data_IF_422602976961
#
_entry.id   IF_422602976961
#
_cell.length_a   1.000
_cell.length_b   1.000
_cell.length_c   1.000
_cell.angle_alpha   90.00
_cell.angle_beta   90.00
_cell.angle_gamma   90.00
#
_symmetry.space_group_name_H-M   'P 1'
#
loop_
_entity.id
_entity.type
_entity.pdbx_description
1 polymer ?
#
# COMPACT_ATOMS: atom_id res chain seq x y z
N UNK A 1 68.53 -40.83 -14.65
CA UNK A 1 67.27 -42.08 -14.44
C UNK A 1 66.67 -40.20 -13.72
N UNK A 2 65.49 -39.68 -14.30
CA UNK A 2 64.87 -38.21 -14.45
C UNK A 2 63.32 -38.73 -14.30
N UNK A 3 62.42 -38.77 -13.52
CA UNK A 3 61.10 -38.73 -13.60
C UNK A 3 60.51 -37.61 -12.93
N UNK A 4 60.41 -36.41 -14.14
CA UNK A 4 59.33 -35.23 -13.63
C UNK A 4 57.91 -35.74 -13.16
N UNK A 5 58.12 -35.08 -12.14
CA UNK A 5 56.86 -34.86 -11.40
C UNK A 5 55.35 -33.87 -11.86
N UNK A 6 54.43 -34.23 -12.72
CA UNK A 6 53.45 -32.89 -13.13
C UNK A 6 51.96 -33.29 -12.24
N UNK A 7 52.12 -32.45 -11.47
CA UNK A 7 51.01 -32.50 -10.67
C UNK A 7 49.62 -31.25 -11.51
N UNK A 8 49.19 -31.84 -12.47
CA UNK A 8 48.29 -31.09 -12.36
C UNK A 8 46.84 -30.84 -11.46
N UNK A 9 46.84 -29.39 -11.24
CA UNK A 9 45.85 -28.75 -10.67
C UNK A 9 44.66 -28.40 -11.24
N UNK A 10 43.40 -28.73 -11.47
CA UNK A 10 42.59 -28.84 -11.63
C UNK A 10 41.92 -27.30 -11.19
N UNK A 11 42.01 -26.63 -11.37
CA UNK A 11 41.08 -25.19 -10.46
C UNK A 11 39.69 -25.41 -11.05
N UNK A 12 38.34 -25.86 -10.15
CA UNK A 12 37.47 -25.64 -9.77
C UNK A 12 36.69 -24.29 -9.96
N UNK A 13 36.15 -23.88 -11.35
CA UNK A 13 35.37 -22.80 -11.38
C UNK A 13 33.99 -23.57 -10.94
N UNK A 14 33.81 -22.64 -9.73
CA UNK A 14 32.23 -22.48 -9.69
C UNK A 14 31.37 -21.78 -10.15
N UNK A 15 31.30 -21.56 -11.07
CA UNK A 15 30.08 -20.70 -11.71
C UNK A 15 28.91 -20.99 -10.93
N UNK A 16 28.53 -19.76 -10.37
CA UNK A 16 27.33 -19.66 -9.71
C UNK A 16 25.96 -19.59 -10.55
N UNK A 17 25.78 -20.94 -10.30
CA UNK A 17 24.63 -20.78 -11.21
C UNK A 17 23.41 -20.06 -11.23
N UNK A 18 22.98 -18.81 -11.20
CA UNK A 18 21.25 -18.56 -10.81
C UNK A 18 20.42 -19.38 -11.53
N UNK A 19 19.67 -19.77 -10.81
CA UNK A 19 18.55 -20.72 -10.90
C UNK A 19 17.41 -19.89 -11.40
N UNK A 20 16.75 -20.36 -12.72
CA UNK A 20 16.00 -19.52 -13.53
C UNK A 20 14.70 -19.03 -12.59
N UNK A 21 14.53 -18.87 -11.32
CA UNK A 21 13.45 -19.13 -10.30
C UNK A 21 14.29 -17.68 -10.06
N UNK A 22 15.16 -16.96 -10.18
CA UNK A 22 15.99 -15.74 -9.40
C UNK A 22 15.96 -14.62 -10.48
N UNK A 23 15.35 -15.01 -11.53
CA UNK A 23 15.15 -13.44 -12.66
C UNK A 23 13.99 -12.64 -12.76
N UNK A 24 14.51 -11.26 -11.79
CA UNK A 24 13.62 -10.19 -11.74
C UNK A 24 12.63 -9.79 -12.62
N UNK A 25 12.63 -10.01 -14.29
CA UNK A 25 11.97 -10.28 -15.33
C UNK A 25 10.68 -10.90 -15.34
N UNK A 26 10.97 -12.37 -14.64
CA UNK A 26 9.80 -13.21 -14.82
C UNK A 26 8.92 -12.44 -13.85
N UNK A 27 7.42 -12.57 -13.86
CA UNK A 27 6.39 -12.31 -13.19
C UNK A 27 6.13 -12.96 -12.15
N UNK A 28 5.85 -12.50 -10.89
CA UNK A 28 6.29 -12.88 -9.24
C UNK A 28 4.41 -12.79 -8.94
N UNK A 29 3.67 -13.93 -7.99
CA UNK A 29 2.48 -14.33 -8.14
C UNK A 29 2.74 -12.97 -6.99
N UNK A 30 1.32 -11.89 -6.72
CA UNK A 30 1.04 -10.87 -5.44
C UNK A 30 1.65 -9.72 -6.24
N UNK A 31 2.57 -9.58 -7.36
CA UNK A 31 3.72 -8.58 -7.56
C UNK A 31 2.99 -7.92 -8.90
N UNK A 32 2.83 -6.61 -9.06
CA UNK A 32 2.96 -6.31 -10.12
C UNK A 32 3.91 -5.97 -11.09
N UNK A 33 3.95 -6.01 -12.24
CA UNK A 33 5.21 -5.92 -13.31
C UNK A 33 4.24 -4.34 -13.64
N UNK A 34 5.17 -3.28 -13.25
CA UNK A 34 5.06 -1.84 -13.72
C UNK A 34 6.10 -1.32 -15.01
N UNK A 35 4.79 -0.23 -16.00
CA UNK A 35 5.41 0.56 -17.01
C UNK A 35 5.39 1.68 -16.72
N UNK A 36 5.74 3.13 -17.54
CA UNK A 36 5.55 4.37 -17.62
C UNK A 36 4.24 4.26 -17.74
N UNK A 37 3.25 3.81 -18.34
CA UNK A 37 2.30 3.59 -18.58
C UNK A 37 1.13 3.50 -17.47
N UNK A 38 1.60 2.35 -16.58
CA UNK A 38 0.58 1.80 -15.65
C UNK A 38 1.18 2.07 -14.17
N UNK A 39 2.25 3.25 -14.59
CA UNK A 39 2.51 3.47 -12.95
C UNK A 39 2.10 4.39 -12.10
N UNK A 40 2.05 5.00 -12.39
CA UNK A 40 0.94 6.13 -11.40
C UNK A 40 -0.41 5.60 -11.47
N UNK A 41 -0.83 4.92 -11.82
CA UNK A 41 -2.24 4.19 -11.71
C UNK A 41 -2.10 3.56 -10.99
N UNK A 42 -1.19 2.72 -10.46
CA UNK A 42 -1.05 1.63 -9.22
C UNK A 42 -0.90 2.02 -8.20
N UNK A 43 0.41 2.75 -7.92
CA UNK A 43 0.74 3.17 -6.96
C UNK A 43 0.72 5.06 -6.25
N UNK A 44 0.08 5.77 -6.82
CA UNK A 44 -1.13 6.85 -7.05
C UNK A 44 -2.93 6.17 -6.63
N UNK A 45 -3.04 7.07 -5.41
CA UNK A 45 -4.76 6.82 -5.18
C UNK A 45 -4.68 5.80 -3.72
N UNK A 46 -5.83 4.79 -3.71
CA UNK A 46 -6.42 3.90 -2.68
C UNK A 46 -5.49 3.29 -1.42
N UNK A 47 -4.18 3.03 -2.03
CA UNK A 47 -3.55 1.74 -1.60
C UNK A 47 -2.40 2.42 -1.39
N UNK A 48 -1.35 2.00 -0.49
CA UNK A 48 -0.13 1.67 -0.21
C UNK A 48 0.58 1.00 -1.24
N UNK A 49 1.44 1.94 -1.72
CA UNK A 49 2.69 0.63 -2.48
C UNK A 49 4.07 0.54 -1.68
N UNK A 50 4.51 -0.65 -2.33
CA UNK A 50 5.89 -0.56 -1.58
C UNK A 50 6.75 -1.35 -3.26
N UNK A 51 7.19 -0.73 -3.96
CA UNK A 51 7.80 -0.64 -5.34
C UNK A 51 9.48 -0.98 -5.04
N UNK A 52 9.86 -2.18 -5.67
CA UNK A 52 11.12 -2.48 -6.23
C UNK A 52 11.23 -2.03 -7.47
N UNK A 53 12.43 -1.00 -7.75
CA UNK A 53 13.11 -0.74 -9.05
C UNK A 53 14.38 -1.63 -9.36
N UNK A 54 14.61 -2.25 -9.75
CA UNK A 54 15.46 -3.33 -10.53
C UNK A 54 15.83 -3.64 -11.75
N UNK A 55 17.35 -3.67 -12.19
CA UNK A 55 17.75 -4.45 -13.61
C UNK A 55 17.89 -5.43 -13.65
N UNK A 56 17.80 -6.29 -14.57
CA UNK A 56 17.99 -7.75 -15.05
C UNK A 56 18.89 -8.32 -14.91
N UNK A 57 20.73 -7.56 -14.67
CA UNK A 57 21.85 -7.97 -14.92
C UNK A 57 22.31 -7.39 -13.47
N UNK A 58 21.37 -6.76 -12.27
CA UNK A 58 21.46 -7.28 -11.15
C UNK A 58 21.75 -8.01 -10.35
N UNK A 59 23.03 -8.17 -9.53
CA UNK A 59 22.93 -9.58 -8.90
C UNK A 59 21.85 -9.86 -7.49
N UNK A 60 21.87 -8.21 -6.71
CA UNK A 60 21.40 -7.74 -5.42
C UNK A 60 19.88 -8.48 -6.01
N UNK A 61 18.99 -7.72 -7.14
CA UNK A 61 17.81 -7.72 -7.49
C UNK A 61 17.42 -9.44 -7.87
N UNK A 62 18.30 -10.14 -8.59
CA UNK A 62 18.28 -11.34 -8.58
C UNK A 62 17.90 -12.35 -7.02
N UNK A 63 18.81 -11.88 -5.99
CA UNK A 63 18.78 -12.34 -5.05
C UNK A 63 17.70 -11.85 -3.99
N UNK A 64 16.96 -10.91 -4.40
CA UNK A 64 15.84 -10.54 -3.85
C UNK A 64 13.84 -11.08 -4.03
N UNK A 65 14.35 -11.55 -5.55
CA UNK A 65 12.98 -12.48 -6.22
C UNK A 65 12.06 -13.59 -5.36
N UNK A 66 13.06 -14.75 -4.55
CA UNK A 66 12.30 -15.30 -3.74
C UNK A 66 11.79 -14.66 -2.64
N UNK A 67 12.16 -13.74 -1.57
CA UNK A 67 12.13 -13.11 -0.76
C UNK A 67 10.77 -11.68 -0.95
N UNK A 68 10.61 -11.30 -2.34
CA UNK A 68 10.11 -10.40 -3.02
C UNK A 68 8.31 -11.02 -3.46
N UNK A 69 8.50 -12.19 -4.00
CA UNK A 69 7.68 -13.02 -4.79
C UNK A 69 6.58 -13.31 -3.24
N UNK A 70 7.60 -13.96 -2.13
CA UNK A 70 6.75 -14.70 -1.16
C UNK A 70 6.08 -13.38 -0.41
N UNK A 71 6.41 -12.56 0.07
CA UNK A 71 5.77 -11.40 -0.27
C UNK A 71 4.35 -10.67 -0.50
N UNK A 72 4.77 -11.29 -1.88
CA UNK A 72 3.43 -10.97 -2.89
C UNK A 72 2.10 -12.09 -2.79
N UNK A 73 2.79 -13.13 -2.17
CA UNK A 73 1.93 -14.28 -1.98
C UNK A 73 1.42 -14.01 -0.29
N UNK A 74 2.18 -13.52 0.47
CA UNK A 74 1.23 -12.91 2.02
C UNK A 74 0.22 -12.06 1.84
N UNK A 75 0.87 -11.22 0.89
CA UNK A 75 0.36 -9.69 1.15
C UNK A 75 -1.28 -10.28 0.17
N UNK A 76 -1.15 -10.74 -0.67
CA UNK A 76 -2.51 -11.35 -1.50
C UNK A 76 -3.48 -12.48 -0.77
N UNK A 77 -2.59 -13.52 0.07
CA UNK A 77 -3.40 -14.10 0.85
C UNK A 77 -4.32 -13.75 2.46
N UNK A 78 -3.84 -12.41 2.54
CA UNK A 78 -4.27 -11.70 3.91
C UNK A 78 -5.24 -10.50 2.97
N UNK A 79 -6.71 -10.96 3.41
CA UNK A 79 -8.04 -9.88 2.81
C UNK A 79 -6.91 -8.21 3.79
N UNK A 80 -6.87 -8.14 4.80
CA UNK A 80 -6.32 -7.04 5.15
C UNK A 80 -5.39 -6.34 4.21
N UNK A 81 -4.35 -6.90 4.24
CA UNK A 81 -3.01 -6.41 3.39
C UNK A 81 -3.59 -6.35 1.48
N UNK A 82 -4.46 -7.20 1.27
CA UNK A 82 -4.80 -7.22 -0.41
C UNK A 82 -5.46 -6.26 -1.26
N UNK A 83 -6.17 -5.66 -0.10
CA UNK A 83 -7.30 -4.26 0.03
C UNK A 83 -6.66 -3.36 0.27
N UNK A 84 -5.59 -3.07 0.97
CA UNK A 84 -4.92 -1.38 1.58
C UNK A 84 -3.56 -1.75 0.84
N UNK A 85 -2.92 -2.82 0.30
CA UNK A 85 -1.61 -2.66 -0.58
C UNK A 85 -1.18 -3.19 -1.73
N UNK A 86 -0.47 -2.72 -2.69
CA UNK A 86 0.23 -2.57 -3.68
C UNK A 86 1.59 -3.37 -3.33
N UNK A 87 1.67 -4.39 -4.35
CA UNK A 87 2.97 -4.96 -4.38
C UNK A 87 3.78 -4.85 -5.49
N UNK A 88 4.95 -4.37 -5.76
CA UNK A 88 5.21 -4.02 -7.27
C UNK A 88 6.52 -4.01 -7.59
N UNK A 89 6.87 -4.04 -9.31
CA UNK A 89 7.97 -4.19 -9.61
C UNK A 89 8.32 -3.43 -10.87
N UNK A 90 9.04 -2.27 -10.94
CA UNK A 90 9.91 -1.97 -12.46
C UNK A 90 11.09 -1.82 -12.64
N UNK A 91 11.28 -2.41 -13.69
CA UNK A 91 12.34 -2.25 -14.64
C UNK A 91 13.02 -0.81 -14.87
N UNK A 92 13.33 -0.38 -14.04
CA UNK A 92 14.07 0.89 -13.87
C UNK A 92 15.67 1.37 -14.85
N UNK A 93 16.39 -0.07 -15.10
CA UNK A 93 17.36 0.00 -16.31
C UNK A 93 16.97 0.17 -17.71
N UNK A 94 15.37 -0.34 -18.09
CA UNK A 94 14.89 -0.04 -19.17
C UNK A 94 13.83 0.93 -19.29
N UNK A 95 13.38 1.28 -17.93
CA UNK A 95 12.21 2.58 -17.51
C UNK A 95 12.63 3.71 -16.90
N UNK A 96 14.24 4.01 -17.55
CA UNK A 96 15.04 4.94 -16.79
C UNK A 96 14.59 6.65 -16.09
N UNK A 97 13.40 7.15 -17.03
CA UNK A 97 12.45 7.90 -16.54
C UNK A 97 11.78 7.93 -15.13
N UNK A 98 10.76 6.76 -15.05
CA UNK A 98 10.67 6.37 -13.64
C UNK A 98 11.98 6.85 -12.49
N UNK A 99 12.97 5.94 -12.58
CA UNK A 99 13.81 5.90 -11.42
C UNK A 99 14.42 7.32 -11.35
N UNK A 100 14.71 8.07 -12.51
CA UNK A 100 14.84 9.85 -12.53
C UNK A 100 13.82 10.18 -11.36
N UNK A 101 12.45 9.69 -11.90
CA UNK A 101 11.44 10.58 -11.43
C UNK A 101 11.49 10.27 -9.76
N UNK A 102 12.07 9.47 -9.27
CA UNK A 102 12.48 9.00 -7.67
C UNK A 102 13.80 8.85 -7.34
N UNK A 103 14.82 9.40 -7.86
CA UNK A 103 16.11 9.43 -7.31
C UNK A 103 16.70 8.10 -6.95
N UNK A 104 16.43 7.44 -8.22
CA UNK A 104 17.10 5.50 -8.21
C UNK A 104 18.31 5.78 -8.59
N UNK A 105 19.34 5.54 -7.75
CA UNK A 105 21.09 5.67 -8.39
C UNK A 105 21.56 3.91 -8.84
N UNK A 106 20.76 3.24 -8.07
CA UNK A 106 21.17 2.21 -7.62
C UNK A 106 20.22 0.68 -7.80
N UNK A 107 20.73 -0.21 -7.88
CA UNK A 107 20.01 -1.15 -8.05
C UNK A 107 19.96 -2.61 -6.64
N UNK A 108 19.00 -3.18 -5.94
CA UNK A 108 17.43 -2.56 -6.38
C UNK A 108 17.80 -1.19 -5.02
N UNK A 109 16.43 -0.73 -5.25
CA UNK A 109 15.79 0.30 -4.79
C UNK A 109 14.28 0.27 -4.27
N UNK A 110 14.09 0.37 -2.97
CA UNK A 110 12.89 0.01 -2.78
C UNK A 110 12.36 1.42 -1.79
N UNK A 111 11.06 1.59 -2.61
CA UNK A 111 10.50 2.62 -2.32
C UNK A 111 9.11 2.53 -2.14
N UNK A 112 8.28 3.21 -0.80
CA UNK A 112 7.22 3.07 -0.31
C UNK A 112 6.53 4.35 -0.55
N UNK A 113 4.77 4.43 -1.31
CA UNK A 113 4.21 5.22 -2.24
C UNK A 113 3.37 4.97 -0.79
N UNK A 114 2.75 6.51 0.03
CA UNK A 114 1.42 6.32 1.10
C UNK A 114 0.21 6.38 0.11
N UNK A 115 -0.52 5.70 0.61
CA UNK A 115 -2.27 5.72 0.29
C UNK A 115 -2.29 7.36 -0.14
N UNK A 116 -3.26 7.84 -0.79
CA UNK A 116 -4.21 9.19 -0.61
C UNK A 116 -2.68 10.23 -1.18
N UNK A 117 -1.36 9.99 -1.46
CA UNK A 117 -0.23 11.06 -1.67
C UNK A 117 -0.02 10.90 -3.18
N UNK A 118 0.34 12.54 -3.88
CA UNK A 118 1.12 12.33 -5.12
C UNK A 118 2.59 11.54 -5.28
N UNK A 119 2.26 10.57 -6.32
CA UNK A 119 3.82 10.02 -5.90
C UNK A 119 4.64 10.97 -6.92
N UNK A 120 5.40 12.01 -5.52
CA UNK A 120 6.79 12.61 -5.83
C UNK A 120 7.92 12.35 -4.60
N UNK A 121 8.61 12.99 -4.61
CA UNK A 121 10.11 13.14 -3.74
C UNK A 121 9.68 13.38 -2.50
N UNK A 122 8.59 13.96 -2.53
CA UNK A 122 8.43 14.69 -0.61
C UNK A 122 7.46 14.07 -0.47
N UNK A 123 6.82 12.77 -0.51
CA UNK A 123 5.77 12.22 -0.30
C UNK A 123 5.85 10.71 0.03
N UNK A 124 7.17 10.22 -1.14
CA UNK A 124 7.58 8.92 -1.28
C UNK A 124 8.90 8.57 -0.19
N UNK A 125 8.68 7.37 0.54
CA UNK A 125 9.91 7.26 1.51
C UNK A 125 10.05 6.32 0.35
N UNK A 126 11.77 6.30 0.79
CA UNK A 126 12.80 5.16 1.03
C UNK A 126 12.54 3.91 2.22
N UNK A 127 12.64 2.91 1.43
CA UNK A 127 12.85 1.27 2.32
C UNK A 127 14.68 1.19 2.44
N UNK A 128 14.29 1.19 4.06
CA UNK A 128 15.96 0.69 3.85
C UNK A 128 16.18 0.01 5.18
N UNK A 129 14.88 -0.93 5.12
CA UNK A 129 15.31 -2.03 6.63
C UNK A 129 15.78 -3.12 6.19
N UNK A 130 15.55 -4.76 6.58
CA UNK A 130 15.77 -5.84 5.89
C UNK A 130 15.26 -6.43 4.97
N UNK A 131 15.56 -6.87 3.65
CA UNK A 131 15.21 -6.98 2.60
C UNK A 131 14.56 -8.73 2.12
N UNK A 132 13.59 -8.90 3.50
CA UNK A 132 13.25 -10.27 3.65
C UNK A 132 11.42 -10.10 3.57
N UNK A 133 10.59 -11.15 3.26
CA UNK A 133 9.69 -11.12 2.99
C UNK A 133 9.01 -10.47 4.44
N UNK A 134 9.43 -11.44 5.68
CA UNK A 134 8.95 -10.99 7.16
C UNK A 134 9.09 -9.38 7.35
N UNK A 135 10.25 -9.04 7.09
CA UNK A 135 10.51 -7.27 7.48
C UNK A 135 9.43 -6.54 6.43
N UNK A 136 9.29 -7.08 5.31
CA UNK A 136 8.61 -5.98 4.62
C UNK A 136 7.47 -5.71 4.76
N UNK A 137 6.62 -7.24 5.32
CA UNK A 137 5.16 -7.17 6.00
C UNK A 137 5.25 -6.61 7.26
N UNK A 138 5.98 -6.81 8.20
CA UNK A 138 5.78 -5.95 8.98
C UNK A 138 6.13 -4.56 9.19
N UNK A 139 7.28 -3.95 8.46
CA UNK A 139 6.75 -2.29 7.50
C UNK A 139 5.17 -1.66 7.16
N UNK A 140 5.20 -2.67 6.17
CA UNK A 140 3.77 -2.69 5.88
C UNK A 140 2.61 -2.82 7.04
N UNK A 141 2.59 -3.71 7.69
CA UNK A 141 1.35 -3.83 9.24
C UNK A 141 1.44 -2.34 9.87
N UNK A 142 2.55 -1.58 10.21
CA UNK A 142 3.29 -0.49 11.12
C UNK A 142 2.52 0.35 10.24
N UNK A 143 2.86 0.65 8.80
CA UNK A 143 2.07 1.67 7.97
C UNK A 143 0.58 1.88 7.88
N UNK A 144 0.32 0.37 7.69
CA UNK A 144 -1.45 0.81 7.67
C UNK A 144 -1.68 0.94 9.13
N UNK A 145 -1.14 0.20 10.37
CA UNK A 145 -1.51 0.76 11.57
C UNK A 145 -1.38 2.36 11.91
N UNK A 146 -0.61 3.12 11.42
CA UNK A 146 -0.36 4.46 11.83
C UNK A 146 -0.85 5.42 10.68
N UNK A 147 -1.25 4.78 9.28
CA UNK A 147 -2.72 4.92 8.36
C UNK A 147 -3.73 5.06 8.93
N UNK A 148 -4.28 6.39 10.00
CA UNK A 148 -5.48 6.63 10.36
C UNK A 148 -6.93 6.33 9.35
N UNK A 149 -6.62 5.67 8.28
CA UNK A 149 -7.67 5.62 7.34
C UNK A 149 -7.82 6.06 5.71
N UNK A 150 -7.35 5.30 4.98
CA UNK A 150 -8.07 5.93 3.72
C UNK A 150 -9.20 6.53 3.34
N UNK A 151 -9.15 7.58 2.81
CA UNK A 151 -10.09 8.94 2.44
C UNK A 151 -10.96 9.46 3.85
N UNK A 152 -10.19 9.22 5.41
CA UNK A 152 -10.41 10.61 5.85
C UNK A 152 -10.10 11.92 5.12
N UNK A 153 -11.13 12.69 5.58
CA UNK A 153 -10.55 14.17 5.53
C UNK A 153 -10.24 14.87 6.75
N UNK A 154 -8.56 15.16 7.42
CA UNK A 154 -8.51 15.82 8.68
C UNK A 154 -9.05 16.19 9.44
N UNK A 155 -9.42 17.84 7.80
CA UNK A 155 -10.79 18.65 8.56
C UNK A 155 -11.72 18.28 9.28
N UNK A 156 -12.37 17.17 8.92
CA UNK A 156 -13.50 16.65 9.34
C UNK A 156 -13.45 15.73 10.08
N UNK A 157 -12.62 15.00 10.83
CA UNK A 157 -12.07 14.26 11.91
C UNK A 157 -12.47 14.65 13.36
N UNK A 158 -12.25 15.96 13.72
CA UNK A 158 -13.30 16.17 14.50
C UNK A 158 -14.22 16.46 15.16
N UNK A 159 -14.87 16.85 13.82
CA UNK A 159 -16.52 17.32 13.73
C UNK A 159 -17.07 15.37 13.66
N UNK A 160 -16.38 14.71 12.76
CA UNK A 160 -16.89 13.54 13.66
C UNK A 160 -16.66 12.34 14.80
N UNK A 161 -15.56 13.42 15.45
CA UNK A 161 -15.49 12.60 17.04
C UNK A 161 -16.59 13.59 17.90
N UNK A 162 -17.37 15.08 17.31
CA UNK A 162 -17.73 15.68 18.00
C UNK A 162 -19.28 15.30 18.29
N UNK A 163 -19.70 14.73 16.69
CA UNK A 163 -20.71 14.59 16.89
C UNK A 163 -21.47 13.14 17.61
N UNK A 164 -20.27 12.33 17.56
CA UNK A 164 -20.36 11.17 18.01
C UNK A 164 -21.23 10.80 19.42
N UNK A 165 -20.66 12.28 19.94
CA UNK A 165 -20.90 12.73 22.18
C UNK A 165 -21.71 13.90 21.61
N UNK A 166 -22.10 14.16 21.02
CA UNK A 166 -23.17 15.62 21.13
C UNK A 166 -24.52 15.11 21.82
N UNK A 167 -25.17 16.38 22.40
CA UNK A 167 -26.58 15.87 22.53
C UNK A 167 -27.26 16.69 21.00
N UNK A 168 -26.48 17.93 20.82
CA UNK A 168 -27.45 18.44 19.33
C UNK A 168 -26.20 18.15 18.12
N UNK A 169 -26.75 17.04 17.73
CA UNK A 169 -25.99 16.72 16.62
C UNK A 169 -26.54 16.95 15.36
N UNK A 170 -27.31 17.74 15.35
CA UNK A 170 -27.78 18.75 14.05
C UNK A 170 -27.25 19.96 13.61
N UNK A 171 -26.92 20.61 14.84
CA UNK A 171 -25.84 21.41 15.03
C UNK A 171 -24.30 21.24 14.42
N UNK A 172 -24.03 19.98 15.16
CA UNK A 172 -23.03 19.28 14.56
C UNK A 172 -22.90 18.89 13.11
N UNK A 173 -24.11 18.41 12.54
CA UNK A 173 -24.06 18.00 10.96
C UNK A 173 -23.95 19.07 10.14
N UNK A 174 -24.83 20.26 10.58
CA UNK A 174 -24.65 21.74 10.10
C UNK A 174 -23.24 22.42 9.95
N UNK A 175 -22.56 22.05 10.64
CA UNK A 175 -21.21 22.81 11.34
C UNK A 175 -19.94 21.89 10.46
N UNK A 176 -20.54 20.62 10.20
CA UNK A 176 -19.77 19.86 9.48
C UNK A 176 -19.95 19.73 8.16
N UNK A 177 -21.02 20.03 7.85
CA UNK A 177 -21.46 20.62 6.12
C UNK A 177 -20.97 22.03 5.76
N UNK A 178 -20.69 22.66 6.61
CA UNK A 178 -20.37 24.30 6.00
C UNK A 178 -18.51 23.94 5.90
N UNK A 179 -17.94 23.25 6.96
CA UNK A 179 -16.47 22.93 6.85
C UNK A 179 -15.98 22.05 5.64
N UNK A 180 -17.29 21.30 4.89
CA UNK A 180 -17.36 20.23 3.69
C UNK A 180 -17.13 21.40 2.38
N UNK A 181 -17.78 22.15 2.59
CA UNK A 181 -17.45 23.57 1.17
C UNK A 181 -16.11 24.24 1.59
N UNK A 182 -15.01 23.92 2.45
CA UNK A 182 -13.82 24.59 2.70
C UNK A 182 -12.59 23.58 1.85
N UNK A 183 -13.35 22.26 1.83
CA UNK A 183 -12.14 21.22 1.48
C UNK A 183 -11.94 21.41 -0.06
N UNK A 184 -10.64 21.51 -0.07
CA UNK A 184 -9.86 21.40 -1.68
C UNK A 184 -9.69 19.50 -2.32
N UNK A 185 -10.53 19.85 -3.52
CA UNK A 185 -10.21 18.31 -4.07
C UNK A 185 -11.15 17.91 -4.34
N UNK A 186 -11.16 17.56 -6.10
CA UNK A 186 -12.65 16.53 -5.53
C UNK A 186 -12.64 14.97 -4.78
N UNK A 187 -12.05 14.50 -5.21
CA UNK A 187 -11.76 13.04 -4.13
C UNK A 187 -11.76 13.49 -2.76
N UNK A 188 -11.61 14.60 -1.93
CA UNK A 188 -11.75 14.54 -0.91
C UNK A 188 -12.97 15.65 -0.56
N UNK A 189 -13.08 16.32 -1.38
CA UNK A 189 -15.14 16.44 -1.37
C UNK A 189 -16.18 15.20 -1.50
N UNK A 190 -15.29 13.92 -2.55
CA UNK A 190 -16.52 13.12 -2.63
C UNK A 190 -16.27 12.26 -1.18
N UNK A 191 -15.12 12.02 -0.53
CA UNK A 191 -14.84 11.64 0.71
C UNK A 191 -15.39 12.00 1.77
N UNK A 192 -15.51 13.58 2.47
CA UNK A 192 -15.52 14.01 3.20
C UNK A 192 -17.65 14.21 2.77
N UNK A 193 -18.16 14.02 2.54
CA UNK A 193 -20.09 13.46 1.57
C UNK A 193 -19.99 12.31 2.06
N UNK A 194 -18.96 11.54 2.88
CA UNK A 194 -19.25 10.35 3.23
C UNK A 194 -19.72 10.42 5.03
N UNK A 195 -19.04 11.33 5.37
CA UNK A 195 -18.92 11.83 6.74
C UNK A 195 -20.33 12.04 6.76
N UNK A 196 -21.01 13.69 6.35
CA UNK A 196 -22.69 13.72 6.07
C UNK A 196 -23.65 12.40 5.73
N UNK A 197 -23.14 12.13 5.30
CA UNK A 197 -24.20 10.29 4.74
C UNK A 197 -24.15 9.35 6.14
N UNK A 198 -23.13 9.22 6.93
CA UNK A 198 -23.26 8.41 7.91
C UNK A 198 -23.71 9.60 9.13
N UNK A 199 -23.59 10.74 9.37
CA UNK A 199 -24.28 11.22 10.33
C UNK A 199 -25.39 11.47 10.25
N UNK A 200 -25.76 11.68 9.02
CA UNK A 200 -27.64 11.86 8.60
C UNK A 200 -28.05 10.23 8.78
N UNK A 201 -27.33 8.95 8.98
CA UNK A 201 -27.92 7.72 8.62
C UNK A 201 -28.34 7.49 9.91
N UNK A 202 -27.11 8.12 11.27
CA UNK A 202 -27.26 7.81 12.62
C UNK A 202 -27.76 8.54 12.91
N UNK A 203 -28.47 9.87 12.54
CA UNK A 203 -28.97 10.61 13.20
C UNK A 203 -31.02 10.08 13.00
N UNK A 204 -31.13 8.98 11.71
CA UNK A 204 -32.20 8.34 11.66
C UNK A 204 -31.97 7.22 12.01
N UNK A 205 -31.06 6.19 12.40
CA UNK A 205 -30.79 4.79 13.05
C UNK A 205 -30.83 4.59 14.36
N UNK A 206 -30.31 5.82 15.01
CA UNK A 206 -30.09 5.88 16.28
C UNK A 206 -27.98 5.78 16.36
N UNK A 207 -27.74 5.84 17.71
CA UNK A 207 -26.16 5.97 17.77
C UNK A 207 -25.56 4.48 17.29
N UNK A 208 -25.76 3.71 17.81
CA UNK A 208 -25.03 2.70 17.47
C UNK A 208 -25.18 1.98 16.42
N UNK A 209 -25.52 3.06 14.83
CA UNK A 209 -25.59 2.64 13.85
C UNK A 209 -24.14 2.57 13.03
N UNK A 210 -23.60 3.48 13.54
CA UNK A 210 -21.82 3.57 13.23
C UNK A 210 -20.96 2.65 13.42
N UNK A 211 -20.91 2.20 14.85
CA UNK A 211 -20.25 0.74 15.16
C UNK A 211 -20.66 -0.32 14.49
N UNK A 212 -21.97 -0.46 14.64
CA UNK A 212 -22.53 -1.94 13.49
C UNK A 212 -22.29 -1.52 12.36
N UNK A 213 -22.41 -0.91 11.51
CA UNK A 213 -21.86 -0.45 10.01
C UNK A 213 -20.30 -0.76 9.57
N UNK A 214 -19.38 0.42 10.62
CA UNK A 214 -18.16 -0.28 10.21
C UNK A 214 -17.75 -1.89 10.60
N UNK A 215 -18.01 -2.16 11.59
CA UNK A 215 -18.05 -4.04 11.94
C UNK A 215 -18.88 -4.71 10.67
N UNK A 216 -19.65 -4.64 10.26
CA UNK A 216 -20.60 -4.75 9.19
C UNK A 216 -19.55 -5.02 7.90
N UNK A 217 -18.97 -3.78 7.89
CA UNK A 217 -17.88 -3.45 6.60
C UNK A 217 -16.43 -4.11 6.70
N UNK A 218 -16.13 -4.36 7.54
CA UNK A 218 -14.88 -4.84 8.03
C UNK A 218 -15.01 -6.82 8.21
N UNK A 219 -16.24 -6.91 8.68
CA UNK A 219 -16.25 -8.05 8.09
C UNK A 219 -16.26 -9.12 6.85
N UNK A 220 -17.34 -7.69 6.00
CA UNK A 220 -17.18 -8.13 4.80
C UNK A 220 -16.06 -8.19 3.98
N UNK A 221 -15.06 -7.21 4.48
CA UNK A 221 -13.60 -6.97 3.77
C UNK A 221 -12.68 -8.43 4.01
N UNK A 222 -12.64 -8.15 5.06
CA UNK A 222 -12.31 -9.86 5.55
C UNK A 222 -12.58 -11.10 5.06
N UNK A 223 -13.87 -11.30 5.08
CA UNK A 223 -14.35 -12.83 4.24
C UNK A 223 -13.80 -12.57 3.06
N UNK A 224 -13.28 -11.72 1.98
CA UNK A 224 -12.84 -12.00 0.84
C UNK A 224 -13.97 -11.76 -0.25
N UNK A 225 -15.29 -12.05 -0.12
CA UNK A 225 -16.09 -12.35 -0.68
C UNK A 225 -16.80 -11.05 -1.54
N UNK A 226 -16.65 -9.97 -1.20
CA UNK A 226 -16.76 -8.41 -1.99
C UNK A 226 -15.38 -8.79 -3.15
N UNK A 227 -16.14 -7.92 -4.40
CA UNK A 227 -15.48 -7.80 -5.68
C UNK A 227 -14.54 -6.64 -5.58
N UNK A 228 -13.60 -6.56 -5.97
CA UNK A 228 -12.51 -6.03 -6.19
C UNK A 228 -12.85 -4.34 -6.89
N UNK A 229 -13.58 -4.44 -7.10
CA UNK A 229 -14.60 -3.23 -7.64
C UNK A 229 -15.53 -2.53 -5.99
N UNK A 230 -15.89 -3.25 -5.26
CA UNK A 230 -16.59 -2.98 -4.09
C UNK A 230 -15.98 -3.09 -2.83
N UNK A 231 -14.20 -3.51 -3.19
CA UNK A 231 -13.43 -2.88 -2.03
C UNK A 231 -13.13 -2.07 -1.30
N UNK A 232 -12.95 -1.34 -2.38
CA UNK A 232 -12.26 0.44 -2.65
C UNK A 232 -13.77 0.88 -1.80
N UNK A 233 -14.75 1.13 -1.87
CA UNK A 233 -16.01 1.81 -1.48
C UNK A 233 -16.02 1.12 -0.25
N UNK A 234 -16.14 0.16 0.25
CA UNK A 234 -16.23 -0.44 1.20
C UNK A 234 -14.74 0.08 1.96
N UNK A 235 -13.95 -0.04 1.82
CA UNK A 235 -13.08 0.46 2.83
C UNK A 235 -13.02 2.04 3.27
N UNK A 236 -13.23 2.71 1.78
CA UNK A 236 -13.07 4.12 2.09
C UNK A 236 -14.64 4.45 2.91
N UNK A 237 -15.53 3.24 3.07
CA UNK A 237 -16.38 3.84 4.22
C UNK A 237 -15.97 3.70 5.43
N UNK A 238 -15.61 1.86 5.73
CA UNK A 238 -14.88 1.75 6.92
C UNK A 238 -14.02 2.77 7.54
N UNK A 239 -13.19 3.33 6.94
CA UNK A 239 -11.81 4.57 7.20
C UNK A 239 -12.76 5.21 8.22
N UNK A 240 -13.78 6.06 7.07
CA UNK A 240 -14.46 7.09 7.62
C UNK A 240 -15.29 6.70 8.49
N UNK A 241 -16.22 5.55 8.37
CA UNK A 241 -16.74 5.78 9.97
C UNK A 241 -15.59 5.40 11.28
N UNK A 242 -14.14 5.10 11.11
CA UNK A 242 -13.42 4.85 12.13
C UNK A 242 -12.94 6.65 12.41
N UNK A 243 -13.56 7.43 12.00
CA UNK A 243 -13.42 8.65 12.60
C UNK A 243 -14.38 9.33 13.85
N UNK A 244 -15.66 8.42 14.01
CA UNK A 244 -16.26 8.46 14.59
C UNK A 244 -16.49 7.87 15.88
N UNK A 245 -15.34 6.78 15.61
CA UNK A 245 -15.47 5.66 16.69
C UNK A 245 -13.94 5.19 17.60
N UNK A 246 -12.87 6.29 17.12
CA UNK A 246 -11.35 5.36 17.58
C UNK A 246 -11.26 6.69 18.88
N UNK A 247 -10.90 6.15 19.86
CA UNK A 247 -10.58 6.65 21.21
C UNK A 247 -9.14 7.05 20.57
N UNK A 248 -8.72 8.23 21.19
CA UNK A 248 -7.37 8.65 21.07
C UNK A 248 -6.39 7.95 21.82
#
# INVERSE_FOLDING_TARGET
MARLVLLCAALLGAAAFVRASDDPTISLPGVLDLTPETFDKHVTGAKHALVEFYAPWCGHCKRMVPEYKKLGELVAADPKLKNRVVIAKVNADAHRSIGDKFDVRGFPTIKYFPAGKPANKDTVQDYNQARTATAFLDFLKEKLNADKGFARVEALDSFAKKFASAEDKAAVLAETKAALEAVEGDEAKANGALYIKFMEKAAEKGASYLSTEKARLEKMLSSGSVSASKVDEMSRKASVLGAFLDDE
#
